data_IF_602864725656
#
_entry.id   IF_602864725656
#
_cell.length_a   1.000
_cell.length_b   1.000
_cell.length_c   1.000
_cell.angle_alpha   90.00
_cell.angle_beta   90.00
_cell.angle_gamma   90.00
#
_symmetry.space_group_name_H-M   'P 1'
#
loop_
_entity.id
_entity.type
_entity.pdbx_description
1 polymer ?
#
# COMPACT_ATOMS: atom_id res chain seq x y z
N UNK A 1 35.58 -51.10 -33.00
CA UNK A 1 34.71 -50.94 -32.08
C UNK A 1 35.11 -49.70 -31.60
N UNK A 2 33.88 -48.70 -31.90
CA UNK A 2 33.77 -47.16 -31.77
C UNK A 2 32.28 -46.55 -31.54
N UNK A 3 31.48 -47.05 -31.49
CA UNK A 3 30.80 -46.74 -32.20
C UNK A 3 29.10 -46.89 -31.10
N UNK A 4 29.22 -47.58 -29.92
CA UNK A 4 28.32 -48.41 -29.12
C UNK A 4 28.51 -47.18 -27.92
N UNK A 5 29.72 -46.67 -27.58
CA UNK A 5 29.61 -45.76 -26.20
C UNK A 5 28.71 -44.24 -26.17
N UNK A 6 28.40 -43.73 -27.33
CA UNK A 6 27.58 -42.57 -27.36
C UNK A 6 26.62 -42.85 -27.41
N UNK A 7 25.66 -43.71 -27.03
CA UNK A 7 24.30 -44.16 -26.85
C UNK A 7 23.92 -43.61 -25.06
N UNK A 8 24.91 -44.61 -24.32
CA UNK A 8 24.65 -44.19 -23.09
C UNK A 8 24.79 -42.92 -22.29
N UNK A 9 25.84 -41.77 -23.00
CA UNK A 9 25.47 -40.54 -22.16
C UNK A 9 24.72 -39.92 -22.77
N UNK A 10 23.65 -40.38 -23.26
CA UNK A 10 22.13 -39.43 -23.76
C UNK A 10 21.28 -39.75 -22.57
N UNK A 11 21.13 -40.76 -22.37
CA UNK A 11 20.21 -41.10 -21.45
C UNK A 11 20.17 -40.94 -20.05
N UNK A 12 21.21 -40.47 -19.77
CA UNK A 12 21.52 -39.79 -18.33
C UNK A 12 21.23 -38.44 -18.34
N UNK A 13 20.59 -37.71 -18.97
CA UNK A 13 20.25 -36.41 -19.26
C UNK A 13 18.53 -36.19 -18.65
N UNK A 14 18.15 -37.20 -18.99
CA UNK A 14 16.41 -37.17 -18.80
C UNK A 14 16.04 -37.50 -17.40
N UNK A 15 16.99 -37.65 -16.11
CA UNK A 15 16.53 -37.99 -14.44
C UNK A 15 16.97 -36.63 -14.17
N UNK A 16 16.59 -35.15 -14.54
CA UNK A 16 16.61 -34.47 -14.09
C UNK A 16 14.86 -34.22 -12.93
N UNK A 17 15.31 -34.35 -11.76
CA UNK A 17 13.48 -34.15 -10.65
C UNK A 17 12.79 -33.14 -11.02
N UNK A 18 12.21 -33.46 -12.08
CA UNK A 18 10.71 -32.35 -12.74
C UNK A 18 10.28 -32.36 -11.36
N UNK A 19 10.69 -31.25 -10.53
CA UNK A 19 9.60 -30.07 -9.38
C UNK A 19 8.83 -29.95 -9.84
N UNK A 20 7.81 -30.74 -10.12
CA UNK A 20 6.07 -30.26 -10.03
C UNK A 20 6.07 -29.13 -8.55
N UNK A 21 6.02 -28.16 -8.99
CA UNK A 21 5.77 -27.12 -8.16
C UNK A 21 3.91 -27.28 -8.44
N UNK A 22 3.87 -28.21 -6.91
CA UNK A 22 2.17 -28.03 -7.01
C UNK A 22 1.38 -26.36 -7.09
N UNK A 23 1.11 -26.63 -8.53
CA UNK A 23 0.51 -24.90 -8.66
C UNK A 23 -0.90 -24.91 -7.97
N UNK A 24 -0.68 -24.35 -7.06
CA UNK A 24 -1.83 -24.30 -5.90
C UNK A 24 -2.90 -22.98 -6.84
N UNK A 25 -4.14 -23.80 -6.83
CA UNK A 25 -5.04 -22.84 -7.69
C UNK A 25 -5.25 -21.47 -6.57
N UNK A 26 -3.90 -21.05 -6.33
CA UNK A 26 -4.52 -20.11 -5.03
C UNK A 26 -5.42 -19.81 -3.91
N UNK A 27 -5.72 -21.00 -3.80
CA UNK A 27 -6.79 -21.61 -2.93
C UNK A 27 -6.20 -22.13 -1.23
N UNK A 28 -6.85 -21.31 -0.27
CA UNK A 28 -6.08 -21.29 1.10
C UNK A 28 -7.43 -22.54 1.45
N UNK A 29 -6.94 -23.81 2.71
CA UNK A 29 -8.22 -23.99 3.48
C UNK A 29 -7.85 -23.49 5.11
N UNK A 30 -9.15 -23.47 5.03
CA UNK A 30 -10.09 -23.03 6.51
C UNK A 30 -8.77 -24.26 7.45
N UNK A 31 -8.36 -23.69 8.70
CA UNK A 31 -7.27 -23.86 9.17
C UNK A 31 -5.90 -24.03 8.68
N UNK A 32 -5.60 -23.75 8.20
CA UNK A 32 -4.09 -22.88 7.14
C UNK A 32 -3.61 -21.65 7.69
N UNK A 33 -2.45 -21.74 8.06
CA UNK A 33 -2.04 -20.35 8.63
C UNK A 33 -0.47 -20.20 8.49
N UNK A 34 -0.07 -18.88 8.59
CA UNK A 34 1.32 -18.21 8.32
C UNK A 34 1.56 -18.34 9.65
N UNK A 35 3.50 -18.00 9.89
CA UNK A 35 4.24 -16.99 10.72
C UNK A 35 5.05 -16.58 10.39
N UNK A 36 5.03 -15.07 11.37
CA UNK A 36 6.26 -14.35 10.84
C UNK A 36 7.32 -14.44 11.53
N UNK A 37 8.23 -15.19 10.53
CA UNK A 37 9.66 -15.83 10.35
C UNK A 37 10.45 -14.96 9.29
N UNK A 38 11.72 -15.02 9.57
CA UNK A 38 12.99 -14.01 8.84
C UNK A 38 13.48 -15.51 7.98
N UNK A 39 12.94 -16.74 8.39
CA UNK A 39 13.35 -17.62 7.09
C UNK A 39 12.13 -18.43 6.87
N UNK A 40 11.77 -18.50 6.00
CA UNK A 40 10.90 -19.51 4.66
C UNK A 40 9.79 -19.74 5.39
N UNK A 41 8.81 -19.09 6.01
CA UNK A 41 7.82 -18.77 5.83
C UNK A 41 7.42 -18.48 4.12
N UNK A 42 6.27 -19.56 3.76
CA UNK A 42 6.38 -19.60 2.35
C UNK A 42 4.79 -18.69 2.44
N UNK A 43 4.38 -17.55 1.57
CA UNK A 43 3.62 -17.05 1.15
C UNK A 43 2.52 -17.78 0.64
N UNK A 44 1.42 -17.48 0.51
CA UNK A 44 0.04 -17.79 -0.32
C UNK A 44 0.77 -17.22 -1.66
N UNK A 45 0.56 -17.64 -2.71
CA UNK A 45 0.79 -17.42 -3.71
C UNK A 45 -0.42 -17.23 -4.41
N UNK A 46 -0.82 -16.47 -5.31
CA UNK A 46 -1.82 -15.93 -6.65
C UNK A 46 -1.02 -17.47 -8.08
N UNK A 47 -2.20 -18.25 -8.49
CA UNK A 47 -1.89 -19.29 -9.55
C UNK A 47 -0.70 -18.92 -10.25
N UNK A 48 -0.71 -17.66 -10.81
CA UNK A 48 0.86 -17.11 -11.63
C UNK A 48 2.09 -16.82 -10.94
N UNK A 49 2.01 -16.49 -9.42
CA UNK A 49 2.67 -16.70 -8.56
C UNK A 49 3.34 -14.22 -9.10
N UNK A 50 2.26 -13.96 -9.41
CA UNK A 50 2.48 -12.80 -9.78
C UNK A 50 2.10 -11.50 -8.46
N UNK A 51 1.67 -12.18 -7.61
CA UNK A 51 1.06 -11.68 -6.24
C UNK A 51 1.18 -12.60 -4.71
N UNK A 52 1.53 -12.25 -3.89
CA UNK A 52 2.16 -13.03 -2.84
C UNK A 52 1.24 -12.64 -1.15
N UNK A 53 0.66 -12.99 -0.64
CA UNK A 53 0.20 -12.65 0.59
C UNK A 53 0.75 -13.25 1.71
N UNK A 54 0.73 -12.77 2.84
CA UNK A 54 1.66 -13.51 4.20
C UNK A 54 2.55 -12.22 4.65
N UNK A 55 3.74 -12.34 5.57
CA UNK A 55 4.61 -11.69 6.67
C UNK A 55 5.76 -11.07 5.68
N UNK A 56 5.37 -9.53 6.07
CA UNK A 56 6.72 -8.77 4.77
C UNK A 56 7.26 -8.33 6.00
N UNK A 57 8.84 -8.55 6.11
CA UNK A 57 9.63 -7.43 7.46
C UNK A 57 9.80 -6.00 7.60
N UNK A 58 9.21 -5.65 8.56
CA UNK A 58 9.37 -3.76 8.51
C UNK A 58 10.94 -3.98 9.08
N UNK A 59 11.78 -3.74 8.27
CA UNK A 59 13.14 -3.09 8.81
C UNK A 59 14.02 -4.35 9.16
N UNK A 60 15.06 -4.65 10.26
CA UNK A 60 15.93 -4.66 10.97
C UNK A 60 15.21 -5.37 12.39
N UNK A 61 13.67 -5.11 12.81
CA UNK A 61 13.33 -4.85 14.18
C UNK A 61 12.63 -6.17 14.23
N UNK A 62 12.87 -7.25 13.97
CA UNK A 62 11.91 -8.29 14.15
C UNK A 62 10.49 -7.93 14.09
N UNK A 63 9.80 -7.04 13.50
CA UNK A 63 8.79 -6.71 13.42
C UNK A 63 8.34 -6.75 11.54
N UNK A 64 7.03 -6.92 11.69
CA UNK A 64 6.35 -7.63 10.21
C UNK A 64 4.77 -7.27 10.24
N UNK A 65 4.67 -7.16 8.98
CA UNK A 65 3.51 -6.50 8.67
C UNK A 65 2.60 -7.79 7.69
N UNK A 66 1.20 -7.74 8.03
CA UNK A 66 0.59 -8.71 7.02
C UNK A 66 0.23 -7.83 5.80
N UNK A 67 0.78 -8.37 4.67
CA UNK A 67 0.54 -7.86 3.34
C UNK A 67 0.57 -8.53 2.58
N UNK A 68 -0.68 -7.87 1.22
CA UNK A 68 -0.28 -8.08 -0.21
C UNK A 68 1.47 -7.61 -1.09
N UNK A 69 1.82 -8.62 -2.02
CA UNK A 69 3.16 -7.86 -2.36
C UNK A 69 3.13 -8.51 -3.96
N UNK A 70 4.16 -7.69 -4.64
CA UNK A 70 4.38 -8.52 -6.04
C UNK A 70 5.31 -9.18 -6.12
N UNK A 71 5.10 -10.19 -6.02
CA UNK A 71 6.25 -11.33 -5.73
C UNK A 71 7.10 -11.64 -6.54
N UNK A 72 7.18 -11.38 -7.89
CA UNK A 72 8.60 -11.13 -8.83
C UNK A 72 9.35 -9.92 -8.83
N UNK A 73 8.77 -8.97 -7.86
CA UNK A 73 9.44 -7.82 -8.18
C UNK A 73 10.36 -7.76 -6.64
N UNK A 74 11.81 -7.88 -6.81
CA UNK A 74 12.61 -7.80 -5.84
C UNK A 74 12.40 -7.06 -4.50
N UNK A 75 12.01 -6.10 -4.70
CA UNK A 75 11.66 -4.92 -3.65
C UNK A 75 10.85 -5.02 -2.73
N UNK A 76 9.69 -6.28 -3.22
CA UNK A 76 8.25 -6.46 -2.81
C UNK A 76 7.75 -5.43 -2.36
N UNK A 77 7.10 -4.74 -3.80
CA UNK A 77 6.13 -3.68 -3.40
C UNK A 77 4.98 -3.86 -2.70
N UNK A 78 4.45 -3.29 -1.65
CA UNK A 78 3.64 -3.65 -1.07
C UNK A 78 2.16 -2.58 -1.35
N UNK A 79 1.05 -3.91 -1.80
CA UNK A 79 -0.04 -3.08 -2.45
C UNK A 79 -1.36 -3.08 -1.34
N UNK A 80 -1.63 -3.88 -0.67
CA UNK A 80 -2.11 -3.96 0.52
C UNK A 80 -1.30 -4.43 1.85
N UNK A 81 -1.93 -3.96 3.00
CA UNK A 81 -1.57 -4.60 4.63
C UNK A 81 -2.97 -4.57 5.73
N UNK A 82 -2.67 -5.80 6.55
CA UNK A 82 -3.81 -5.49 7.67
C UNK A 82 -3.63 -4.28 8.06
N UNK A 83 -4.96 -3.95 8.50
CA UNK A 83 -5.01 -2.29 8.73
C UNK A 83 -6.61 -2.61 10.08
N UNK A 84 -6.37 -2.63 11.41
CA UNK A 84 -7.21 -2.43 12.11
C UNK A 84 -6.97 -1.06 12.17
N UNK A 85 -9.15 -0.57 13.18
CA UNK A 85 -8.55 0.75 13.43
C UNK A 85 -8.62 1.69 13.29
N UNK A 86 -7.70 1.80 12.02
CA UNK A 86 -7.05 3.03 11.31
C UNK A 86 -5.62 2.83 11.75
N UNK A 87 -5.00 2.09 12.29
CA UNK A 87 -3.41 1.52 12.00
C UNK A 87 -2.99 0.23 11.60
N UNK A 88 -1.78 0.40 10.83
CA UNK A 88 -1.49 -1.06 10.45
C UNK A 88 -1.11 -1.97 11.71
N UNK A 89 -1.56 -3.11 10.91
CA UNK A 89 -1.39 -4.06 12.29
C UNK A 89 -0.16 -4.61 12.14
N UNK A 90 0.47 -4.01 12.95
CA UNK A 90 2.01 -4.65 13.08
C UNK A 90 2.50 -5.54 14.31
N UNK A 91 3.14 -6.62 13.41
CA UNK A 91 3.04 -7.82 14.04
C UNK A 91 4.47 -8.75 14.58
N UNK A 92 4.86 -8.57 15.63
CA UNK A 92 6.07 -9.24 16.41
C UNK A 92 6.36 -10.31 15.55
N UNK A 93 7.63 -10.88 15.38
CA UNK A 93 8.05 -12.30 15.05
C UNK A 93 7.44 -12.98 16.01
N UNK A 94 7.34 -14.25 15.30
CA UNK A 94 6.39 -15.65 15.84
C UNK A 94 4.74 -14.92 15.49
N UNK A 95 4.14 -14.30 15.48
CA UNK A 95 2.96 -13.75 14.97
C UNK A 95 2.06 -14.90 13.97
N UNK A 96 1.34 -15.31 14.19
CA UNK A 96 0.50 -15.69 13.44
C UNK A 96 -0.51 -15.44 12.87
N UNK A 97 -0.99 -15.97 11.41
CA UNK A 97 -2.17 -15.81 10.84
C UNK A 97 -2.80 -17.02 10.18
N UNK A 98 -4.15 -17.02 11.07
CA UNK A 98 -4.85 -18.00 10.58
C UNK A 98 -6.12 -18.08 9.96
N UNK A 99 -6.27 -19.08 8.83
CA UNK A 99 -7.57 -18.64 8.30
C UNK A 99 -8.48 -19.71 9.04
N UNK A 100 -9.80 -18.95 9.56
CA UNK A 100 -10.89 -19.85 10.43
C UNK A 100 -12.63 -19.49 9.45
N UNK A 101 -13.45 -20.88 9.90
CA UNK A 101 -14.70 -20.82 9.00
C UNK A 101 -15.28 -19.47 9.60
N UNK A 102 -15.34 -19.24 10.66
CA UNK A 102 -16.19 -17.87 11.70
C UNK A 102 -15.66 -16.67 11.30
N UNK A 103 -14.92 -16.56 11.71
CA UNK A 103 -13.60 -15.40 11.67
C UNK A 103 -12.72 -14.38 10.71
N UNK A 104 -12.74 -15.47 9.37
CA UNK A 104 -12.05 -15.15 8.44
C UNK A 104 -10.10 -15.55 9.29
N UNK A 105 -9.77 -14.40 8.70
CA UNK A 105 -8.28 -14.33 8.64
C UNK A 105 -8.26 -13.54 9.96
N UNK A 106 -7.02 -14.13 10.89
CA UNK A 106 -7.02 -13.71 12.06
C UNK A 106 -5.61 -13.65 12.34
N UNK A 107 -4.70 -12.71 12.90
CA UNK A 107 -3.68 -12.34 12.99
C UNK A 107 -3.76 -12.16 14.53
N UNK A 108 -2.68 -13.10 15.16
CA UNK A 108 -2.47 -13.46 16.64
C UNK A 108 -0.92 -12.76 16.52
N UNK A 109 -0.52 -12.44 18.41
CA UNK A 109 0.51 -12.64 18.09
C UNK A 109 1.09 -13.27 19.08
N UNK A 110 2.52 -13.85 19.63
CA UNK A 110 2.94 -14.87 19.90
C UNK A 110 2.48 -15.27 21.51
N UNK A 111 1.67 -14.31 22.15
CA UNK A 111 1.10 -14.39 23.39
C UNK A 111 -0.50 -14.45 22.97
N UNK A 112 -0.99 -14.66 21.76
CA UNK A 112 -2.13 -14.66 21.56
C UNK A 112 -3.14 -13.69 21.63
N UNK A 113 -2.86 -12.58 21.58
CA UNK A 113 -3.61 -11.45 21.01
C UNK A 113 -4.01 -11.43 19.99
N UNK A 114 -4.88 -10.88 19.94
CA UNK A 114 -5.45 -10.64 18.68
C UNK A 114 -5.13 -9.30 17.64
N UNK A 115 -4.05 -8.89 17.06
CA UNK A 115 -3.81 -7.90 16.61
C UNK A 115 -4.69 -7.42 15.58
N UNK A 116 -5.29 -8.15 14.31
CA UNK A 116 -5.88 -7.83 13.63
C UNK A 116 -6.72 -9.54 12.87
N UNK A 117 -8.34 -9.28 12.59
CA UNK A 117 -9.30 -10.24 11.72
C UNK A 117 -10.07 -9.19 10.67
N UNK A 118 -10.14 -10.24 9.47
CA UNK A 118 -10.72 -9.40 8.18
C UNK A 118 -12.15 -9.16 8.64
N UNK A 119 -12.90 -8.95 9.85
CA UNK A 119 -14.23 -8.84 9.79
C UNK A 119 -15.22 -9.78 9.97
N UNK A 120 -16.13 -9.53 10.53
CA UNK A 120 -17.33 -10.51 10.51
C UNK A 120 -17.98 -10.83 9.74
N UNK A 121 -17.77 -11.83 8.82
CA UNK A 121 -18.80 -12.14 7.71
C UNK A 121 -20.18 -12.79 8.20
N UNK A 122 -21.17 -12.56 7.51
CA UNK A 122 -22.89 -13.29 7.58
C UNK A 122 -22.40 -14.47 6.70
N UNK A 123 -22.13 -15.63 7.58
CA UNK A 123 -21.57 -16.72 6.50
C UNK A 123 -20.73 -17.50 7.02
N UNK A 124 -20.36 -18.98 6.88
CA UNK A 124 -19.33 -20.19 6.97
C UNK A 124 -18.27 -19.55 5.95
N UNK A 125 -16.92 -19.85 6.16
CA UNK A 125 -16.12 -19.51 5.27
C UNK A 125 -16.04 -20.94 4.93
N UNK A 126 -15.69 -21.23 3.15
CA UNK A 126 -15.31 -22.57 2.83
C UNK A 126 -13.22 -22.50 2.88
N UNK A 127 -12.80 -21.48 2.08
CA UNK A 127 -11.85 -21.64 2.20
C UNK A 127 -11.22 -19.67 1.53
N UNK A 128 -9.72 -19.42 1.60
CA UNK A 128 -9.78 -18.56 1.13
C UNK A 128 -8.90 -18.48 -0.29
N UNK A 129 -8.87 -17.76 -1.19
CA UNK A 129 -8.46 -17.55 -2.49
C UNK A 129 -7.24 -16.91 -2.90
N UNK A 130 -6.18 -16.82 -2.77
CA UNK A 130 -5.15 -15.46 -3.31
C UNK A 130 -5.20 -15.62 -4.66
N UNK A 131 -5.97 -14.56 -5.70
CA UNK A 131 -6.41 -14.04 -7.00
C UNK A 131 -5.21 -13.34 -7.74
N UNK A 132 -5.23 -13.91 -9.15
CA UNK A 132 -4.32 -13.31 -10.38
C UNK A 132 -4.22 -11.59 -10.33
N UNK A 133 -5.41 -11.09 -10.15
CA UNK A 133 -5.62 -9.74 -9.97
C UNK A 133 -4.65 -9.12 -8.63
N UNK A 134 -4.85 -9.86 -8.03
CA UNK A 134 -4.09 -9.11 -6.36
C UNK A 134 -5.08 -9.22 -5.53
N UNK A 135 -5.86 -9.83 -5.33
CA UNK A 135 -7.14 -9.84 -4.65
C UNK A 135 -7.42 -11.11 -3.55
N UNK A 136 -7.03 -11.16 -2.63
CA UNK A 136 -7.75 -11.57 -1.69
C UNK A 136 -9.10 -11.74 -1.13
N UNK A 137 -9.60 -13.10 -1.35
CA UNK A 137 -10.98 -12.90 -1.59
C UNK A 137 -11.14 -14.22 0.24
N UNK A 138 -11.95 -14.53 0.59
CA UNK A 138 -12.69 -15.43 1.44
C UNK A 138 -14.00 -15.28 0.97
N UNK A 139 -14.48 -16.78 0.85
CA UNK A 139 -15.76 -17.17 0.06
C UNK A 139 -16.26 -18.22 0.84
N UNK A 140 -17.94 -18.61 0.46
CA UNK A 140 -18.59 -19.65 1.13
C UNK A 140 -18.32 -20.79 -0.06
N UNK A 141 -18.83 -21.83 0.19
CA UNK A 141 -18.91 -23.18 -0.32
C UNK A 141 -19.58 -22.67 -1.92
N UNK A 142 -20.52 -21.66 -1.86
CA UNK A 142 -21.02 -21.85 -3.29
C UNK A 142 -20.00 -20.71 -4.02
N UNK A 143 -18.62 -20.08 -3.80
CA UNK A 143 -18.11 -19.35 -4.28
C UNK A 143 -18.46 -18.27 -4.23
N UNK A 144 -19.09 -17.41 -3.31
CA UNK A 144 -19.71 -16.33 -2.76
C UNK A 144 -18.86 -15.28 -2.23
N UNK A 145 -18.55 -14.50 -2.64
CA UNK A 145 -17.79 -13.51 -1.60
C UNK A 145 -17.89 -12.94 -0.59
N UNK A 146 -17.44 -13.43 0.31
CA UNK A 146 -17.97 -13.11 2.26
C UNK A 146 -16.94 -12.05 2.26
N UNK A 147 -15.65 -11.74 2.13
CA UNK A 147 -14.79 -10.64 2.38
C UNK A 147 -13.58 -10.91 1.23
N UNK A 148 -12.85 -9.17 0.90
CA UNK A 148 -12.29 -9.34 0.27
C UNK A 148 -11.18 -7.96 0.10
N UNK A 149 -9.83 -8.16 0.10
CA UNK A 149 -9.18 -7.08 -0.10
C UNK A 149 -9.27 -5.92 -0.70
N UNK A 150 -9.73 -6.23 -1.82
CA UNK A 150 -10.56 -5.33 -2.56
C UNK A 150 -11.73 -4.18 -2.27
N UNK A 151 -12.12 -4.84 -1.28
CA UNK A 151 -13.22 -3.91 -0.41
C UNK A 151 -12.52 -2.99 0.67
N UNK A 152 -11.61 -3.32 0.90
CA UNK A 152 -10.91 -3.28 2.22
C UNK A 152 -9.62 -2.69 2.02
N UNK A 153 -9.50 -1.39 0.64
CA UNK A 153 -8.20 -0.72 0.67
C UNK A 153 -7.70 -0.30 1.58
N UNK A 154 -6.06 -0.08 1.14
CA UNK A 154 -5.22 0.51 2.27
C UNK A 154 -4.69 2.13 1.14
N UNK A 155 -3.84 2.16 0.81
CA UNK A 155 -3.08 3.50 0.00
C UNK A 155 -3.54 3.29 -1.33
N UNK A 156 -3.53 1.85 -1.71
CA UNK A 156 -3.49 1.32 -3.23
C UNK A 156 -4.58 1.09 -3.85
N UNK A 157 -4.36 1.16 -4.90
CA UNK A 157 -5.59 0.34 -5.94
C UNK A 157 -4.68 -0.77 -6.80
N UNK A 158 -5.15 -1.39 -7.48
CA UNK A 158 -5.35 -2.33 -8.56
C UNK A 158 -5.79 -2.80 -9.70
N UNK A 159 -5.40 -2.84 -10.67
CA UNK A 159 -6.56 -3.09 -11.97
C UNK A 159 -7.32 -4.34 -11.37
N UNK A 160 -8.53 -3.55 -11.94
CA UNK A 160 -9.68 -4.06 -11.72
C UNK A 160 -10.82 -3.92 -10.31
N UNK A 161 -9.91 -3.64 -9.47
CA UNK A 161 -10.40 -3.18 -8.07
C UNK A 161 -11.49 -1.61 -8.58
N UNK A 162 -12.83 -1.46 -7.97
CA UNK A 162 -13.49 -0.09 -7.66
C UNK A 162 -13.60 -0.05 -6.32
N UNK A 163 -13.88 1.63 -6.38
CA UNK A 163 -14.23 2.65 -4.80
C UNK A 163 -15.31 2.87 -4.90
N UNK A 164 -16.26 1.71 -4.34
CA UNK A 164 -17.77 3.06 -3.86
C UNK A 164 -17.81 4.30 -3.61
N UNK A 165 -18.53 4.73 -3.09
CA UNK A 165 -19.05 6.26 -2.61
C UNK A 165 -18.47 5.83 -1.01
N UNK A 166 -18.12 6.66 -0.80
CA UNK A 166 -17.72 6.78 0.88
C UNK A 166 -16.18 5.64 0.76
N UNK A 167 -15.83 4.68 0.12
CA UNK A 167 -15.17 4.69 0.08
C UNK A 167 -13.75 5.35 -0.28
N UNK A 168 -12.33 5.14 0.43
CA UNK A 168 -11.34 6.08 0.47
C UNK A 168 -10.00 5.37 0.52
N UNK A 169 -8.81 5.69 0.07
CA UNK A 169 -7.46 5.08 0.28
C UNK A 169 -7.08 6.33 1.51
N UNK A 170 -6.11 5.65 2.44
CA UNK A 170 -5.39 6.72 3.25
C UNK A 170 -3.84 6.49 2.72
N UNK A 171 -3.26 7.20 2.89
CA UNK A 171 -1.81 7.26 2.60
C UNK A 171 -0.88 6.70 3.78
N UNK A 172 0.31 6.08 3.86
CA UNK A 172 1.04 5.73 4.73
C UNK A 172 2.09 7.24 5.41
N UNK A 173 2.41 7.01 6.64
CA UNK A 173 2.95 8.10 7.72
C UNK A 173 4.28 8.78 6.57
N UNK A 174 4.74 7.46 6.09
CA UNK A 174 6.71 7.86 5.54
C UNK A 174 6.59 6.26 4.41
N UNK A 175 7.71 6.45 3.51
CA UNK A 175 8.29 5.38 3.26
C UNK A 175 8.26 3.87 4.19
N UNK A 176 8.50 4.31 4.99
CA UNK A 176 8.69 2.57 6.34
C UNK A 176 7.77 2.58 7.22
N UNK A 177 7.31 3.42 7.13
CA UNK A 177 5.81 3.43 8.36
C UNK A 177 4.75 3.91 7.68
N UNK A 178 4.04 2.06 7.78
CA UNK A 178 2.44 1.68 7.37
C UNK A 178 1.24 2.45 8.87
N UNK A 179 1.67 3.55 9.54
CA UNK A 179 0.34 3.35 10.27
C UNK A 179 0.27 4.74 9.36
N UNK A 180 -1.07 5.08 9.38
CA UNK A 180 -1.78 6.17 8.90
C UNK A 180 -1.57 7.39 8.47
N UNK A 181 -1.21 8.26 7.59
CA UNK A 181 -0.60 9.45 7.19
C UNK A 181 -1.75 10.71 7.27
N UNK A 182 -1.26 11.81 6.66
CA UNK A 182 -2.31 12.64 6.48
C UNK A 182 -2.86 12.93 5.82
N UNK A 183 -2.77 12.27 4.39
CA UNK A 183 -3.58 12.25 3.08
C UNK A 183 -4.59 10.90 3.00
N UNK A 184 -5.93 11.81 2.25
CA UNK A 184 -6.66 10.57 1.45
C UNK A 184 -7.15 11.19 0.06
N UNK A 185 -7.59 9.84 -0.47
CA UNK A 185 -8.47 10.18 -1.89
C UNK A 185 -9.80 9.53 -1.17
N UNK A 186 -10.82 10.25 -1.19
CA UNK A 186 -11.73 9.71 -0.67
C UNK A 186 -13.56 9.81 -1.94
N UNK A 187 -13.87 8.91 -2.21
CA UNK A 187 -15.15 9.26 -3.29
C UNK A 187 -16.30 9.84 -2.38
N UNK A 188 -16.57 10.53 -2.33
CA UNK A 188 -18.25 11.06 -1.41
C UNK A 188 -19.51 10.65 -1.61
N UNK A 189 -20.42 11.01 -1.11
CA UNK A 189 -21.77 10.48 -1.05
C UNK A 189 -22.22 11.36 -2.16
N UNK A 190 -21.95 12.42 -2.24
CA UNK A 190 -22.17 13.47 -3.96
C UNK A 190 -21.65 13.18 -5.22
N UNK A 191 -20.87 12.08 -4.66
CA UNK A 191 -20.02 11.22 -6.34
C UNK A 191 -18.87 12.05 -6.46
N UNK A 192 -18.17 13.10 -5.85
CA UNK A 192 -17.12 13.92 -5.92
C UNK A 192 -15.84 13.57 -5.80
N UNK A 193 -14.61 12.80 -6.65
CA UNK A 193 -13.98 12.50 -6.02
C UNK A 193 -12.66 13.43 -5.41
N UNK A 194 -12.70 13.09 -4.54
CA UNK A 194 -11.23 13.95 -3.72
C UNK A 194 -10.31 13.52 -3.42
N UNK A 195 -9.19 15.01 -3.14
CA UNK A 195 -7.65 14.40 -2.53
C UNK A 195 -8.21 15.75 -1.27
N UNK A 196 -7.40 15.07 0.00
CA UNK A 196 -7.54 16.46 1.05
C UNK A 196 -6.88 15.86 2.07
N UNK A 197 -6.19 16.71 2.72
CA UNK A 197 -5.46 16.07 3.65
C UNK A 197 -6.69 15.78 5.51
N UNK A 198 -6.23 15.42 6.32
CA UNK A 198 -6.74 15.02 7.28
C UNK A 198 -6.37 15.45 9.08
N UNK A 199 -6.43 16.01 9.97
CA UNK A 199 -5.81 16.09 11.10
C UNK A 199 -5.94 14.86 11.62
N UNK A 200 -4.92 14.76 12.21
CA UNK A 200 -4.47 13.50 12.88
C UNK A 200 -4.86 13.99 14.61
N UNK A 201 -4.87 13.04 15.43
CA UNK A 201 -5.46 11.40 15.64
C UNK A 201 -7.50 12.07 15.38
N UNK A 202 -7.45 12.91 14.85
CA UNK A 202 -8.78 13.37 15.17
C UNK A 202 -10.02 12.83 13.80
N UNK A 203 -9.10 12.59 12.47
CA UNK A 203 -9.44 12.23 11.35
C UNK A 203 -10.58 13.25 10.31
N UNK A 204 -10.91 14.62 10.99
CA UNK A 204 -11.02 15.33 9.92
C UNK A 204 -10.55 15.98 9.29
N UNK A 205 -11.56 15.33 8.12
CA UNK A 205 -10.77 16.20 6.63
C UNK A 205 -11.03 17.75 6.81
N UNK A 206 -9.41 18.40 5.95
CA UNK A 206 -9.91 19.80 5.96
C UNK A 206 -10.12 19.87 4.26
N UNK A 207 -9.61 21.10 3.65
CA UNK A 207 -10.59 21.67 2.16
C UNK A 207 -9.61 20.69 1.43
N UNK A 208 -10.36 19.96 0.19
CA UNK A 208 -9.90 19.25 -0.59
C UNK A 208 -8.88 20.14 -1.49
N UNK A 209 -7.26 19.66 -1.65
CA UNK A 209 -6.96 20.65 -2.70
C UNK A 209 -6.65 20.14 -4.54
N UNK A 210 -7.38 19.25 -4.58
CA UNK A 210 -7.88 18.49 -5.04
C UNK A 210 -9.27 17.66 -5.58
N UNK A 211 -10.11 17.81 -6.59
CA UNK A 211 -11.75 17.41 -6.62
C UNK A 211 -11.58 16.88 -8.64
N UNK A 212 -12.71 16.18 -8.81
CA UNK A 212 -12.96 15.96 -10.03
C UNK A 212 -14.26 16.86 -10.29
N UNK A 213 -14.97 17.51 -9.25
CA UNK A 213 -15.84 17.96 -9.76
C UNK A 213 -17.35 17.08 -10.64
N UNK A 214 -17.22 15.90 -10.32
CA UNK A 214 -18.08 14.70 -10.31
C UNK A 214 -19.31 14.67 -9.85
N UNK A 215 -20.20 15.65 -9.27
CA UNK A 215 -21.17 15.88 -8.43
C UNK A 215 -22.40 16.10 -9.16
N UNK A 216 -23.65 16.59 -8.74
CA UNK A 216 -24.62 16.56 -9.13
C UNK A 216 -24.54 18.12 -10.41
N UNK A 217 -24.78 17.77 -11.17
CA UNK A 217 -24.53 19.05 -12.23
C UNK A 217 -25.73 19.64 -12.55
N UNK A 218 -25.95 19.75 -14.27
CA UNK A 218 -27.31 20.19 -14.96
C UNK A 218 -27.33 19.22 -15.92
N UNK A 219 -27.22 18.14 -16.15
CA UNK A 219 -27.12 16.78 -16.81
C UNK A 219 -27.78 15.89 -15.75
N UNK A 220 -28.57 15.38 -15.81
CA UNK A 220 -28.85 14.08 -14.85
C UNK A 220 -27.84 13.01 -14.47
N UNK A 221 -27.91 12.40 -13.42
CA UNK A 221 -27.06 11.22 -13.38
C UNK A 221 -25.49 11.65 -13.88
N UNK A 222 -25.04 13.34 -13.18
CA UNK A 222 -23.47 13.31 -13.99
C UNK A 222 -22.37 13.30 -12.41
N UNK A 223 -23.36 12.87 -11.41
CA UNK A 223 -22.86 12.51 -9.97
C UNK A 223 -21.59 11.13 -10.31
N UNK A 224 -20.77 11.48 -9.38
CA UNK A 224 -20.12 9.95 -9.57
C UNK A 224 -20.37 8.96 -8.84
N UNK A 225 -20.07 7.52 -9.51
CA UNK A 225 -20.88 6.30 -8.94
C UNK A 225 -19.89 5.37 -7.84
N UNK A 226 -18.90 5.24 -8.96
CA UNK A 226 -17.38 4.33 -8.65
C UNK A 226 -16.23 5.06 -8.97
N UNK A 227 -15.42 5.23 -8.49
CA UNK A 227 -13.41 5.04 -9.26
C UNK A 227 -13.27 3.79 -9.40
N UNK A 228 -13.30 3.74 -10.81
CA UNK A 228 -12.89 2.84 -11.51
C UNK A 228 -11.29 2.29 -12.29
N UNK A 229 -10.41 1.41 -11.17
CA UNK A 229 -9.52 1.17 -12.01
C UNK A 229 -9.36 -0.12 -12.82
N UNK A 230 -8.92 -0.20 -14.40
CA UNK A 230 -9.48 -1.89 -15.10
C UNK A 230 -8.38 -1.95 -15.69
N UNK A 231 -8.60 -3.20 -15.97
CA UNK A 231 -7.06 -4.05 -16.54
C UNK A 231 -6.67 -3.69 -17.30
N UNK A 232 -7.17 -2.59 -18.13
CA UNK A 232 -6.96 -2.42 -19.41
C UNK A 232 -6.03 -1.09 -19.17
N UNK A 233 -5.83 -0.45 -18.05
CA UNK A 233 -4.77 0.78 -17.26
C UNK A 233 -5.86 1.37 -17.32
N UNK A 234 -7.44 2.13 -17.41
CA UNK A 234 -7.74 2.86 -16.95
C UNK A 234 -7.93 3.02 -15.98
N UNK A 235 -8.04 4.37 -15.64
CA UNK A 235 -8.52 4.88 -13.90
C UNK A 235 -9.34 6.06 -14.49
N UNK A 236 -10.66 5.95 -14.15
CA UNK A 236 -12.21 7.20 -14.12
C UNK A 236 -12.88 7.18 -13.16
N UNK A 237 -13.95 7.80 -12.86
CA UNK A 237 -14.67 8.14 -11.91
C UNK A 237 -15.93 7.72 -13.30
N UNK A 238 -16.64 6.57 -12.67
CA UNK A 238 -18.00 6.22 -13.77
C UNK A 238 -19.10 6.75 -13.08
N UNK A 239 -19.92 7.64 -14.11
CA UNK A 239 -20.93 8.41 -13.88
C UNK A 239 -22.42 7.56 -12.99
N UNK A 240 -23.54 8.18 -12.78
CA UNK A 240 -24.95 7.46 -12.30
C UNK A 240 -25.13 7.01 -14.00
N UNK A 241 -24.89 7.74 -15.17
CA UNK A 241 -25.35 8.45 -16.91
C UNK A 241 -24.30 7.32 -17.45
N UNK A 242 -23.73 6.92 -16.99
CA UNK A 242 -22.96 5.84 -17.57
C UNK A 242 -21.35 6.65 -18.15
N UNK A 243 -21.62 8.01 -17.98
CA UNK A 243 -20.12 8.72 -18.44
C UNK A 243 -19.13 8.24 -17.43
N UNK A 244 -17.82 8.76 -18.29
CA UNK A 244 -16.53 8.63 -17.63
C UNK A 244 -15.51 9.84 -17.27
N UNK A 245 -15.29 10.01 -15.90
CA UNK A 245 -14.65 11.25 -15.95
C UNK A 245 -12.93 10.68 -16.13
N UNK A 246 -12.56 10.68 -16.72
CA UNK A 246 -10.81 9.99 -17.15
C UNK A 246 -10.04 10.66 -15.94
N UNK A 247 -9.54 10.18 -14.97
CA UNK A 247 -8.17 11.24 -14.09
C UNK A 247 -6.43 11.18 -15.23
N UNK A 248 -6.45 9.68 -15.54
CA UNK A 248 -5.34 9.85 -16.51
C UNK A 248 -5.92 10.25 -17.61
N UNK A 249 -5.35 11.20 -18.23
CA UNK A 249 -5.37 11.65 -19.76
C UNK A 249 -3.81 11.18 -20.30
N UNK A 250 -3.83 10.15 -21.07
CA UNK A 250 -2.14 9.94 -21.56
C UNK A 250 -2.34 8.86 -22.24
N UNK A 251 -1.16 8.30 -22.63
CA UNK A 251 -0.59 6.51 -22.61
C UNK A 251 -1.03 6.09 -21.87
N UNK A 252 -1.74 4.68 -21.90
CA UNK A 252 -2.18 3.75 -21.15
C UNK A 252 -1.32 2.77 -21.23
N UNK A 253 -1.15 1.97 -20.45
CA UNK A 253 -0.65 0.69 -20.30
C UNK A 253 -1.19 -0.22 -19.83
N UNK A 254 -1.07 -1.29 -20.73
CA UNK A 254 -2.15 -2.46 -19.62
C UNK A 254 -1.80 -3.23 -18.95
N UNK A 255 -2.66 -3.82 -17.96
CA UNK A 255 -1.98 -4.95 -16.50
C UNK A 255 -1.64 -5.99 -17.38
N UNK A 256 -2.00 -6.49 -18.42
CA UNK A 256 -1.45 -7.68 -19.24
C UNK A 256 0.05 -7.86 -18.62
N UNK A 257 1.01 -6.76 -19.63
CA UNK A 257 2.56 -6.84 -19.50
C UNK A 257 2.77 -6.27 -18.85
N UNK A 258 2.33 -5.68 -17.80
CA UNK A 258 2.86 -4.55 -16.71
C UNK A 258 1.90 -5.30 -15.79
N UNK A 259 3.34 -4.67 -14.61
CA UNK A 259 2.45 -4.60 -13.21
C UNK A 259 2.12 -3.19 -13.29
N UNK A 260 0.82 -2.80 -12.76
CA UNK A 260 0.17 -1.68 -12.50
C UNK A 260 -0.39 -1.63 -11.17
N UNK A 261 -0.12 -0.02 -10.48
CA UNK A 261 -0.58 0.48 -9.55
C UNK A 261 -1.38 1.81 -9.62
N UNK A 262 -2.18 2.06 -9.01
CA UNK A 262 -2.24 3.25 -8.61
C UNK A 262 -2.44 3.67 -6.93
N UNK A 263 -1.28 4.84 -6.34
CA UNK A 263 -0.92 4.44 -5.18
C UNK A 263 -1.09 6.19 -4.59
N UNK A 264 -1.84 6.48 -3.48
CA UNK A 264 -1.70 7.62 -2.58
C UNK A 264 -0.41 7.18 -1.93
N UNK A 265 0.28 8.22 -2.01
CA UNK A 265 1.72 8.13 -1.77
C UNK A 265 1.47 8.91 -0.25
N UNK A 266 2.48 8.61 0.63
CA UNK A 266 2.74 9.41 1.88
C UNK A 266 2.99 11.13 1.63
N UNK A 267 3.27 11.52 0.62
CA UNK A 267 3.22 12.85 0.59
C UNK A 267 2.31 13.64 -0.26
N UNK A 268 1.22 12.76 -0.47
CA UNK A 268 0.15 13.38 -0.84
C UNK A 268 -0.21 13.05 -2.60
N UNK A 269 0.88 13.14 -3.41
CA UNK A 269 0.82 12.64 -4.58
C UNK A 269 0.11 11.31 -4.39
N UNK A 270 -1.51 11.38 -5.57
CA UNK A 270 -1.93 10.49 -5.77
C UNK A 270 -1.34 9.79 -7.17
N UNK A 271 -0.72 8.87 -7.54
CA UNK A 271 0.10 8.40 -8.47
C UNK A 271 -0.12 6.84 -9.13
N UNK A 272 -0.35 6.74 -10.50
CA UNK A 272 -0.30 5.48 -11.42
C UNK A 272 0.99 5.24 -11.52
N UNK A 273 1.33 4.37 -11.67
CA UNK A 273 2.95 3.28 -12.04
C UNK A 273 2.56 2.48 -12.68
N UNK A 274 3.84 2.31 -13.45
CA UNK A 274 3.93 0.38 -14.04
C UNK A 274 5.02 0.18 -14.22
N UNK A 275 5.63 -1.28 -13.81
CA UNK A 275 6.46 -1.80 -14.54
C UNK A 275 6.33 -2.70 -15.11
N UNK A 276 7.26 -3.06 -16.93
CA UNK A 276 6.58 -4.04 -17.20
C UNK A 276 7.50 -5.51 -16.88
N UNK A 277 6.18 -6.76 -17.27
CA UNK A 277 6.41 -7.91 -16.63
C UNK A 277 8.14 -8.54 -17.07
N UNK A 278 8.43 -8.32 -17.95
CA UNK A 278 9.28 -8.72 -18.57
C UNK A 278 11.04 -7.81 -18.94
N UNK A 279 11.25 -7.71 -16.82
CA UNK A 279 12.71 -6.81 -16.96
C UNK A 279 13.91 -8.04 -16.22
N UNK A 280 15.13 -7.67 -16.81
CA UNK A 280 16.37 -8.04 -16.71
C UNK A 280 16.76 -7.51 -15.48
N UNK A 281 17.77 -7.71 -13.98
CA UNK A 281 18.23 -6.84 -13.20
C UNK A 281 17.41 -6.27 -12.16
N UNK A 282 17.73 -4.81 -11.89
CA UNK A 282 17.26 -3.78 -10.86
C UNK A 282 16.35 -3.35 -11.70
N UNK A 283 15.10 -3.11 -11.25
CA UNK A 283 13.68 -2.43 -11.68
C UNK A 283 13.58 -1.12 -10.90
N UNK A 284 13.21 -0.12 -11.43
CA UNK A 284 12.05 0.97 -10.75
C UNK A 284 10.97 0.52 -11.47
N UNK A 285 9.54 1.56 -10.45
CA UNK A 285 8.50 1.72 -10.88
C UNK A 285 8.57 3.20 -11.42
N UNK A 286 7.90 3.45 -12.96
CA UNK A 286 7.63 4.37 -13.45
C UNK A 286 6.20 5.23 -13.51
N UNK A 287 6.12 6.51 -13.12
CA UNK A 287 5.11 7.37 -13.10
C UNK A 287 4.46 7.43 -14.64
N UNK A 288 3.08 7.07 -14.74
CA UNK A 288 2.04 7.49 -15.99
C UNK A 288 1.95 8.31 -15.91
N UNK A 289 0.98 8.70 -14.42
CA UNK A 289 -0.01 9.78 -13.91
C UNK A 289 0.53 10.36 -13.12
N UNK A 290 0.22 11.53 -12.49
CA UNK A 290 -0.20 11.83 -11.08
C UNK A 290 -1.06 13.13 -10.75
N UNK A 291 -1.73 13.42 -9.54
CA UNK A 291 -2.23 14.55 -8.84
C UNK A 291 -1.86 14.73 -7.86
N UNK A 292 -1.61 15.87 -7.49
CA UNK A 292 -1.64 16.83 -8.49
C UNK A 292 0.17 17.28 -8.82
N UNK A 293 0.10 18.27 -9.65
CA UNK A 293 1.91 18.10 -10.29
C UNK A 293 2.57 19.16 -9.51
N UNK A 294 1.84 20.10 -8.61
CA UNK A 294 2.39 20.36 -7.85
C UNK A 294 1.78 20.91 -6.23
N UNK A 295 1.90 19.89 -5.58
CA UNK A 295 0.89 19.79 -3.98
C UNK A 295 1.48 21.11 -3.20
N UNK A 296 2.69 21.47 -3.36
CA UNK A 296 3.01 22.82 -2.84
C UNK A 296 2.41 24.10 -2.88
N UNK A 297 1.67 24.19 -4.32
CA UNK A 297 1.07 25.54 -4.74
C UNK A 297 -0.77 25.00 -4.31
N UNK A 298 -1.22 23.73 -4.27
CA UNK A 298 -2.66 23.52 -4.27
C UNK A 298 -3.15 23.43 -2.76
N UNK A 299 -2.07 23.63 -1.89
CA UNK A 299 -3.21 23.64 -0.39
C UNK A 299 -2.69 25.33 -0.42
N UNK A 300 -4.10 26.00 -0.71
CA UNK A 300 -3.56 27.45 -0.49
C UNK A 300 -4.55 27.73 0.91
N UNK A 301 -5.01 27.35 2.00
CA UNK A 301 -6.00 27.69 2.67
C UNK A 301 -4.97 28.13 4.07
N UNK A 302 -5.19 29.31 4.46
CA UNK A 302 -4.81 29.65 6.09
C UNK A 302 -4.79 28.76 6.78
N UNK A 303 -5.34 27.55 7.56
CA UNK A 303 -5.87 26.71 8.31
C UNK A 303 -5.37 25.05 7.73
N UNK A 304 -4.73 24.43 8.78
CA UNK A 304 -4.53 23.00 8.47
C UNK A 304 -3.48 22.52 8.37
N UNK A 305 -3.00 21.49 8.54
CA UNK A 305 -1.75 21.22 8.29
C UNK A 305 -1.06 21.06 6.99
N UNK A 306 -1.12 21.27 6.06
CA UNK A 306 -1.09 21.36 4.75
C UNK A 306 -0.24 19.84 4.49
N UNK A 307 0.84 20.26 3.45
CA UNK A 307 1.94 19.06 2.82
C UNK A 307 2.82 18.78 4.04
N UNK A 308 3.07 19.47 4.63
CA UNK A 308 4.32 19.45 5.34
C UNK A 308 4.20 19.60 6.50
N UNK A 309 3.13 19.36 7.67
CA UNK A 309 3.14 19.70 8.57
C UNK A 309 3.26 21.25 8.96
N UNK A 310 2.60 21.79 10.91
CA UNK A 310 2.04 22.72 11.01
C UNK A 310 3.96 22.97 11.27
N UNK A 311 4.20 24.82 10.70
CA UNK A 311 5.40 25.40 11.09
C UNK A 311 6.34 24.75 9.88
N UNK A 312 6.25 24.48 9.09
CA UNK A 312 7.21 23.53 7.93
C UNK A 312 6.79 24.26 6.10
N UNK A 313 7.80 24.66 5.63
CA UNK A 313 7.79 24.87 4.30
C UNK A 313 7.83 24.31 3.09
N UNK A 314 6.72 23.83 2.48
CA UNK A 314 6.80 23.60 1.35
C UNK A 314 7.76 23.82 0.09
N UNK A 315 8.35 22.68 -0.67
CA UNK A 315 8.82 23.30 -1.75
C UNK A 315 8.91 22.15 -2.79
N UNK A 316 8.53 21.94 -3.75
CA UNK A 316 8.70 20.97 -5.08
C UNK A 316 9.74 20.72 -5.51
N UNK A 317 11.23 19.52 -5.32
CA UNK A 317 11.53 18.80 -6.31
C UNK A 317 11.61 19.10 -7.89
N UNK A 318 13.09 19.06 -8.26
CA UNK A 318 12.69 18.40 -9.83
C UNK A 318 11.93 16.96 -10.14
N UNK A 319 12.40 15.90 -9.24
CA UNK A 319 10.90 14.87 -9.53
C UNK A 319 9.44 14.99 -9.22
N UNK A 320 9.10 16.29 -9.42
CA UNK A 320 7.85 16.82 -9.22
C UNK A 320 7.41 16.72 -7.51
N UNK A 321 8.07 15.71 -6.41
CA UNK A 321 7.85 15.74 -5.75
C UNK A 321 7.77 16.68 -4.55
N UNK A 322 7.09 16.83 -3.44
CA UNK A 322 7.32 18.19 -2.58
C UNK A 322 8.97 17.55 -1.57
N UNK A 323 9.10 18.88 -0.90
CA UNK A 323 10.30 18.63 0.50
C UNK A 323 9.72 19.51 1.21
N UNK A 324 10.10 19.34 2.30
CA UNK A 324 9.55 19.49 3.59
C UNK A 324 10.84 20.05 4.64
N UNK A 325 10.74 21.43 5.02
CA UNK A 325 11.86 22.29 5.69
C UNK A 325 11.13 22.72 6.51
N UNK A 326 11.93 23.05 8.11
CA UNK A 326 11.52 23.87 8.70
C UNK A 326 12.45 25.07 8.77
N UNK A 327 11.79 26.50 8.75
CA UNK A 327 12.12 27.84 8.70
C UNK A 327 13.08 27.96 10.01
N UNK A 328 13.58 29.22 9.64
CA UNK A 328 15.32 29.44 10.71
C UNK A 328 14.95 29.28 12.18
N UNK A 329 15.19 28.79 12.98
CA UNK A 329 15.10 28.68 14.18
C UNK A 329 14.04 27.80 15.28
N UNK A 330 13.54 26.65 14.19
CA UNK A 330 12.56 25.35 14.32
C UNK A 330 13.52 24.25 13.77
N UNK A 331 12.70 23.45 14.35
CA UNK A 331 13.24 21.85 14.23
C UNK A 331 11.94 21.00 14.35
N UNK A 332 12.09 19.71 13.50
CA UNK A 332 11.19 18.88 13.57
C UNK A 332 11.02 17.94 15.15
N UNK A 333 9.46 17.92 14.75
CA UNK A 333 9.13 17.13 16.39
C UNK A 333 9.76 16.24 15.93
N UNK A 334 9.45 14.92 15.23
CA UNK A 334 9.90 13.96 14.94
C UNK A 334 10.62 14.01 14.08
N UNK A 335 12.45 13.51 14.21
CA UNK A 335 13.46 13.51 13.34
C UNK A 335 13.11 12.45 12.16
N UNK A 336 12.23 11.67 12.82
CA UNK A 336 12.00 10.67 11.32
C UNK A 336 10.50 10.65 10.37
N UNK A 337 9.95 11.74 10.74
CA UNK A 337 8.98 12.37 10.10
C UNK A 337 9.34 13.79 9.11
N UNK A 338 10.15 13.32 7.98
CA UNK A 338 10.64 14.26 6.96
C UNK A 338 9.26 15.56 6.85
N UNK A 339 7.96 15.04 6.54
CA UNK A 339 6.72 15.80 6.07
C UNK A 339 6.06 16.17 7.08
N UNK A 340 6.69 16.46 8.63
CA UNK A 340 6.01 16.45 9.91
C UNK A 340 5.95 18.02 10.45
N UNK A 341 5.55 17.95 11.04
CA UNK A 341 5.07 19.14 12.15
C UNK A 341 6.96 19.56 12.46
N UNK A 342 6.82 21.25 12.50
CA UNK A 342 8.10 21.78 13.20
C UNK A 342 7.57 22.62 14.38
N UNK A 343 8.87 22.52 15.64
CA UNK A 343 8.39 23.42 16.14
C UNK A 343 9.87 24.28 16.93
N UNK A 344 9.74 25.44 17.43
CA UNK A 344 10.65 26.50 17.61
C UNK A 344 11.45 25.99 18.78
N UNK A 345 12.42 25.71 18.44
CA UNK A 345 13.90 25.61 19.11
C UNK A 345 13.83 26.52 20.42
N UNK A 346 13.44 25.57 21.36
CA UNK A 346 13.28 26.19 22.62
C UNK A 346 15.25 26.48 23.55
N UNK A 347 15.35 27.55 23.91
CA UNK A 347 16.08 27.68 24.99
C UNK A 347 16.69 26.46 25.74
N UNK A 348 16.01 25.75 26.37
CA UNK A 348 16.27 24.71 26.81
C UNK A 348 17.13 23.52 26.25
N UNK A 349 16.63 23.35 25.37
CA UNK A 349 17.00 22.13 24.24
C UNK A 349 18.11 22.61 24.19
N UNK A 350 18.40 23.93 23.28
CA UNK A 350 20.15 24.69 22.82
C UNK A 350 21.24 24.72 24.35
N UNK A 351 20.94 24.88 25.77
CA UNK A 351 21.51 24.25 26.50
C UNK A 351 21.65 22.77 26.99
N UNK A 352 20.51 22.16 26.88
CA UNK A 352 20.53 20.12 27.09
C UNK A 352 21.91 19.89 25.70
N UNK A 353 21.67 20.47 24.80
CA UNK A 353 22.54 19.97 24.03
C UNK A 353 24.24 20.26 23.81
N UNK A 354 23.81 21.78 24.61
CA UNK A 354 25.29 22.36 25.12
C UNK A 354 26.04 21.65 26.23
N UNK A 355 25.36 20.87 26.88
CA UNK A 355 25.70 20.62 28.20
C UNK A 355 26.45 18.66 27.75
N UNK A 356 25.41 18.33 26.34
CA UNK A 356 25.93 17.04 25.84
C UNK A 356 27.30 16.96 25.17
N UNK A 357 27.68 18.04 24.39
CA UNK A 357 28.41 18.27 23.93
C UNK A 357 29.42 18.98 24.63
N UNK A 358 29.49 19.32 25.72
CA UNK A 358 30.71 20.04 26.40
C UNK A 358 30.91 18.37 27.36
N UNK A 359 30.46 17.37 28.09
CA UNK A 359 30.44 16.89 28.50
C UNK A 359 31.37 15.27 27.89
N UNK A 360 30.76 15.81 26.09
CA UNK A 360 31.64 14.86 25.49
C UNK A 360 33.11 15.27 25.40
N UNK A 361 32.92 16.40 24.67
CA UNK A 361 34.50 17.27 25.26
C UNK A 361 35.27 17.13 26.29
N UNK A 362 34.81 16.68 27.62
CA UNK A 362 35.36 16.67 28.78
C UNK A 362 35.71 15.30 28.39
N UNK A 363 34.67 14.08 28.19
CA UNK A 363 35.41 12.95 27.48
C UNK A 363 36.04 12.63 26.79
N UNK A 364 36.60 12.96 25.93
CA UNK A 364 37.28 13.05 25.17
C UNK A 364 38.64 13.59 25.20
N UNK A 365 38.83 14.40 26.71
CA UNK A 365 39.80 15.07 26.96
C UNK A 365 40.36 14.42 28.15
N UNK A 366 40.17 12.94 28.74
CA UNK A 366 40.43 11.79 29.74
C UNK A 366 41.71 11.16 29.46
#
# INVERSE_FOLDING_TARGET
>A
MAFTVRLLLFSSLFLLPVSVFAQTNGSIAVGDFLTATTANSSPWLSPSGDFAFGFSPLGSNDLFLLSIWYAKIPDRTIVWHANGDNEAAVAPKGSTVNLTANSGLVLRSPQGEELWKSGTSVGVIANGVMNDTGNFVLQDRNSESLWETFNNPTDTMLPGQTLERSGKLSSRQSETNYSKGRFQLLLQEDGNLVLSTINLPTNFANEPYYATDTTSGTVAGSEGKELVFNVSGYLYVLRENGGKYNLAVGEVVSARDNYIRATLNFDGIFAQYYLPKNFTGNVSWTILWSEPDNICQRITESSGVGVCGYNSICTLKGDKRPTCRCPTGFSLLDPNDHIGDANRISYKAVKKMSLVAQKIYMMLRC
#
